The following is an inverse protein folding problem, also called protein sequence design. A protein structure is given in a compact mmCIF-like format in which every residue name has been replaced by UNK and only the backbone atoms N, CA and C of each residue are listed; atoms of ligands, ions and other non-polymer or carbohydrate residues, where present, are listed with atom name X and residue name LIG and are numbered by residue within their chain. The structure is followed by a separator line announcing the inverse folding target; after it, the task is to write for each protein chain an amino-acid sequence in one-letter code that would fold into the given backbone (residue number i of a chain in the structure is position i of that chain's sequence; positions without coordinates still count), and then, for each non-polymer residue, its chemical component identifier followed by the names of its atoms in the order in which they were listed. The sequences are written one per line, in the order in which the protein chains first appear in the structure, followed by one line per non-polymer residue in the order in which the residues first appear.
data_IF_953378618592
#
_entry.id   IF_953378618592
#
_cell.length_a   1.000
_cell.length_b   1.000
_cell.length_c   1.000
_cell.angle_alpha   90.00
_cell.angle_beta   90.00
_cell.angle_gamma   90.00
#
_symmetry.space_group_name_H-M   'P 1'
#
loop_
_entity.id
_entity.type
_entity.pdbx_description
1 polymer ?
#
# COMPACT_ATOMS: atom_id res chain seq x y z
N UNK A 1 -47.11 14.11 -17.73
CA UNK A 1 -46.41 13.31 -16.49
C UNK A 1 -45.59 12.56 -17.44
N UNK A 2 -44.18 12.70 -17.79
CA UNK A 2 -43.48 11.46 -18.39
C UNK A 2 -41.78 11.93 -17.54
N UNK A 3 -41.35 11.30 -16.56
CA UNK A 3 -40.34 11.56 -15.90
C UNK A 3 -39.31 10.75 -16.52
N UNK A 4 -38.06 11.13 -17.66
CA UNK A 4 -37.31 9.54 -17.69
C UNK A 4 -36.36 9.44 -16.85
N UNK A 5 -36.45 8.33 -16.17
CA UNK A 5 -35.56 7.20 -15.36
C UNK A 5 -33.84 7.61 -15.39
N UNK A 6 -33.89 8.12 -13.87
CA UNK A 6 -32.32 7.78 -13.59
C UNK A 6 -31.86 6.52 -14.13
N UNK A 7 -31.25 6.34 -14.58
CA UNK A 7 -30.33 4.86 -14.99
C UNK A 7 -29.20 4.80 -16.13
N UNK A 8 -27.80 5.71 -15.61
CA UNK A 8 -27.10 6.26 -16.29
C UNK A 8 -26.01 6.89 -14.96
N UNK A 9 -25.76 5.98 -13.74
CA UNK A 9 -24.43 6.20 -12.94
C UNK A 9 -23.75 5.92 -14.01
N UNK A 10 -23.12 5.69 -15.23
CA UNK A 10 -21.71 5.54 -15.67
C UNK A 10 -20.75 5.12 -14.54
N UNK A 11 -20.32 3.55 -15.00
CA UNK A 11 -18.95 3.60 -14.48
C UNK A 11 -17.82 4.17 -15.03
N UNK A 12 -17.80 5.64 -14.95
CA UNK A 12 -16.65 6.20 -14.86
C UNK A 12 -15.71 5.48 -14.22
N UNK A 13 -15.39 5.23 -15.08
CA UNK A 13 -13.77 4.67 -15.25
C UNK A 13 -12.78 6.12 -14.20
N UNK A 14 -12.55 5.91 -12.74
CA UNK A 14 -12.21 6.67 -12.05
C UNK A 14 -11.03 7.36 -12.21
N UNK A 15 -10.76 7.79 -12.99
CA UNK A 15 -9.55 8.54 -13.65
C UNK A 15 -9.25 9.95 -12.42
N UNK A 16 -10.13 9.81 -11.12
CA UNK A 16 -9.86 10.63 -9.53
C UNK A 16 -8.94 9.42 -9.28
N UNK A 17 -7.70 10.58 -8.52
CA UNK A 17 -7.40 9.96 -7.69
C UNK A 17 -7.69 9.46 -6.19
N UNK A 18 -7.33 8.11 -5.91
CA UNK A 18 -8.21 7.51 -4.84
C UNK A 18 -7.87 8.77 -3.57
N UNK A 19 -9.07 8.84 -2.68
CA UNK A 19 -8.42 9.63 -2.01
C UNK A 19 -7.92 8.72 -0.77
N UNK A 20 -6.91 9.26 -0.02
CA UNK A 20 -6.45 8.61 1.83
C UNK A 20 -7.43 7.60 1.79
N UNK A 21 -8.69 8.27 2.33
CA UNK A 21 -9.50 7.10 2.64
C UNK A 21 -9.76 6.55 2.76
N UNK A 22 -10.49 6.22 1.09
CA UNK A 22 -10.36 5.06 0.11
C UNK A 22 -9.58 4.12 -0.14
N UNK A 23 -7.97 4.69 -0.35
CA UNK A 23 -7.08 3.56 0.03
C UNK A 23 -7.24 2.66 0.78
N UNK A 24 -7.16 3.18 2.21
CA UNK A 24 -7.33 2.45 3.33
C UNK A 24 -8.13 1.72 3.37
N UNK A 25 -9.64 2.11 3.36
CA UNK A 25 -10.46 1.44 2.74
C UNK A 25 -10.60 0.22 2.13
N UNK A 26 -10.09 0.15 1.07
CA UNK A 26 -9.63 -0.91 -0.15
C UNK A 26 -8.85 -1.81 0.44
N UNK A 27 -7.48 -1.63 0.91
CA UNK A 27 -6.39 -2.42 1.89
C UNK A 27 -7.01 -2.70 2.38
N UNK A 28 -7.67 -2.45 3.73
CA UNK A 28 -7.97 -2.67 4.93
C UNK A 28 -9.45 -4.20 4.41
N UNK A 29 -10.32 -3.88 3.34
CA UNK A 29 -10.94 -4.81 3.09
C UNK A 29 -10.09 -6.06 2.03
N UNK A 30 -9.19 -5.94 1.64
CA UNK A 30 -8.33 -6.51 0.58
C UNK A 30 -7.42 -7.54 1.93
N UNK A 31 -7.27 -7.10 2.83
CA UNK A 31 -6.65 -7.25 4.02
C UNK A 31 -7.36 -8.72 4.85
N UNK A 32 -8.53 -7.68 5.27
CA UNK A 32 -9.63 -8.55 5.66
C UNK A 32 -10.24 -10.16 5.21
N UNK A 33 -10.36 -9.76 3.54
CA UNK A 33 -10.68 -10.84 2.74
C UNK A 33 -9.44 -11.70 2.55
N UNK A 34 -7.97 -11.46 2.40
CA UNK A 34 -7.18 -12.53 2.46
C UNK A 34 -7.34 -12.77 3.66
N UNK A 35 -7.41 -12.69 4.82
CA UNK A 35 -6.96 -13.13 6.31
C UNK A 35 -8.34 -14.11 6.58
N UNK A 36 -9.30 -13.76 5.72
CA UNK A 36 -10.62 -14.84 5.72
C UNK A 36 -10.70 -16.07 5.08
N UNK A 37 -9.76 -15.88 3.92
CA UNK A 37 -10.10 -16.90 2.56
C UNK A 37 -8.63 -16.95 2.56
N UNK A 38 -7.72 -17.48 3.66
CA UNK A 38 -6.27 -17.60 3.90
C UNK A 38 -6.17 -19.27 3.49
N UNK A 39 -5.57 -19.89 2.44
CA UNK A 39 -5.16 -21.06 2.24
C UNK A 39 -3.92 -21.33 2.10
N UNK A 40 -3.51 -22.94 2.08
CA UNK A 40 -1.91 -23.37 2.02
C UNK A 40 -1.76 -23.39 0.28
N UNK A 41 -1.20 -22.20 -0.18
CA UNK A 41 -0.49 -21.89 -1.28
C UNK A 41 -0.42 -20.23 -1.65
N UNK A 42 -1.10 -19.34 -1.08
CA UNK A 42 -1.61 -17.77 -1.16
C UNK A 42 -0.53 -17.57 -0.95
N UNK A 43 0.32 -16.44 -2.15
CA UNK A 43 1.07 -15.79 -1.96
C UNK A 43 0.82 -14.27 -1.56
N UNK A 44 2.42 -14.17 -0.81
CA UNK A 44 2.32 -12.62 0.27
C UNK A 44 3.76 -12.26 -0.47
N UNK A 45 3.99 -11.04 -0.29
CA UNK A 45 4.49 -9.86 -0.69
C UNK A 45 5.28 -9.00 0.35
N UNK A 46 6.26 -8.83 0.45
CA UNK A 46 7.18 -7.98 1.34
C UNK A 46 7.37 -6.36 0.41
N UNK A 47 6.83 -5.95 1.37
CA UNK A 47 6.71 -4.43 1.67
C UNK A 47 8.31 -3.46 2.19
N UNK A 48 8.22 -2.80 2.11
CA UNK A 48 9.73 -2.04 3.02
C UNK A 48 8.61 -1.19 4.36
N UNK A 49 9.02 -1.54 5.36
CA UNK A 49 8.37 -1.15 6.67
C UNK A 49 8.72 0.29 6.12
N UNK A 50 9.64 0.90 5.85
CA UNK A 50 9.71 2.80 5.57
C UNK A 50 8.56 3.10 4.66
N UNK A 51 8.36 2.86 3.49
CA UNK A 51 7.60 2.89 2.74
C UNK A 51 6.17 2.73 3.19
N UNK A 52 6.02 1.23 4.16
CA UNK A 52 4.47 1.06 4.23
C UNK A 52 4.32 2.33 5.14
N UNK A 53 5.00 2.63 6.32
CA UNK A 53 4.60 3.76 6.93
C UNK A 53 4.49 4.92 6.50
N UNK A 54 5.18 5.76 5.60
CA UNK A 54 4.46 6.32 4.40
C UNK A 54 3.31 6.54 3.97
N UNK A 55 3.20 5.46 3.48
CA UNK A 55 1.40 5.02 3.30
C UNK A 55 0.21 5.13 4.43
N UNK A 56 0.79 4.88 5.61
CA UNK A 56 0.25 4.68 6.90
C UNK A 56 -0.29 6.23 7.37
N UNK A 57 0.84 6.73 7.27
CA UNK A 57 1.23 8.70 7.41
C UNK A 57 0.28 9.33 6.46
N UNK A 58 0.25 8.67 4.90
CA UNK A 58 -0.86 9.60 4.16
C UNK A 58 -1.81 9.18 4.25
N UNK A 59 -2.45 7.69 4.33
CA UNK A 59 -3.72 7.58 4.73
C UNK A 59 -4.47 8.07 5.89
N UNK A 60 -3.88 8.56 7.17
CA UNK A 60 -4.56 8.70 8.11
C UNK A 60 -4.48 7.53 9.14
N UNK A 61 -3.49 6.48 9.06
CA UNK A 61 -3.57 5.47 9.70
C UNK A 61 -2.53 5.70 10.99
N UNK A 62 -1.64 6.25 11.07
CA UNK A 62 -0.80 7.01 12.36
C UNK A 62 -1.58 8.40 12.61
N UNK A 63 -1.87 8.81 13.55
CA UNK A 63 -2.03 10.06 14.16
C UNK A 63 -1.03 10.48 14.19
N UNK A 64 -0.55 11.09 13.60
CA UNK A 64 0.73 11.61 13.42
C UNK A 64 0.59 13.21 14.81
N UNK A 65 1.29 13.52 16.12
CA UNK A 65 1.40 14.31 16.66
C UNK A 65 0.96 15.69 16.45
N UNK A 66 -0.05 16.43 16.16
CA UNK A 66 -0.19 17.60 15.65
C UNK A 66 0.64 18.80 17.07
N UNK A 67 2.21 18.06 16.68
CA UNK A 67 3.13 19.44 16.98
C UNK A 67 2.77 21.08 16.35
N UNK A 68 1.95 21.76 17.42
CA UNK A 68 1.91 23.00 16.49
C UNK A 68 2.68 23.85 16.55
N UNK A 69 2.52 24.81 15.66
CA UNK A 69 3.26 26.50 15.51
C UNK A 69 4.16 26.42 14.29
N UNK A 70 3.81 25.88 13.30
CA UNK A 70 4.78 25.85 12.09
C UNK A 70 3.44 25.56 10.55
N UNK A 71 3.67 27.07 9.88
CA UNK A 71 2.52 27.03 9.27
C UNK A 71 2.87 26.34 7.44
N UNK A 72 3.28 25.18 7.59
CA UNK A 72 3.77 24.51 6.52
C UNK A 72 2.67 23.29 7.05
N UNK A 73 1.44 23.25 6.49
CA UNK A 73 0.22 22.14 5.78
C UNK A 73 0.86 20.66 5.17
N UNK A 74 1.67 19.84 6.05
CA UNK A 74 2.46 19.32 5.50
C UNK A 74 0.96 18.17 5.48
N UNK A 75 0.66 18.46 4.32
CA UNK A 75 -0.82 17.12 3.79
C UNK A 75 0.39 15.99 3.42
N UNK A 76 0.27 14.86 4.43
CA UNK A 76 0.97 13.73 3.99
C UNK A 76 0.74 13.42 2.07
N UNK A 77 2.13 13.41 1.45
CA UNK A 77 2.01 13.24 0.22
C UNK A 77 1.81 11.56 -0.21
N UNK A 78 0.94 11.11 -1.16
CA UNK A 78 1.10 9.96 -1.13
C UNK A 78 1.95 9.07 -1.54
N UNK A 79 2.67 7.73 -1.21
CA UNK A 79 4.06 7.46 -1.04
C UNK A 79 4.11 7.00 -2.61
N UNK A 80 5.71 7.46 -3.10
CA UNK A 80 5.50 6.93 -4.51
C UNK A 80 5.69 5.28 -5.08
N UNK A 81 6.39 4.93 -5.84
CA UNK A 81 6.02 3.50 -6.19
C UNK A 81 7.02 3.10 -5.17
N UNK A 82 6.39 1.96 -4.75
CA UNK A 82 6.89 0.96 -3.74
C UNK A 82 8.64 0.90 -3.73
N UNK A 83 9.12 1.34 -2.41
CA UNK A 83 10.86 1.36 -2.68
C UNK A 83 11.08 -0.11 -1.75
N UNK A 84 11.78 -0.73 -2.17
CA UNK A 84 12.09 -1.99 -1.87
C UNK A 84 13.33 -2.48 -1.65
N UNK A 85 14.40 -1.26 -1.73
CA UNK A 85 16.08 -1.39 -2.32
C UNK A 85 16.63 -1.30 -0.64
N UNK A 86 15.83 -0.90 -0.17
CA UNK A 86 16.62 -1.16 1.60
C UNK A 86 16.39 -2.76 1.82
N UNK A 87 15.50 -3.64 1.38
CA UNK A 87 15.55 -4.96 1.92
C UNK A 87 16.83 -6.01 0.88
N UNK A 88 17.20 -5.24 0.12
CA UNK A 88 18.23 -5.53 -1.05
C UNK A 88 19.52 -5.88 -0.15
N UNK A 89 19.90 -6.91 -0.11
CA UNK A 89 21.34 -6.66 -0.22
C UNK A 89 22.47 -6.24 -0.99
N UNK A 90 23.85 -6.00 -0.92
CA UNK A 90 24.26 -5.15 -1.85
C UNK A 90 25.64 -6.40 -2.60
N UNK A 91 25.19 -7.49 -2.23
CA UNK A 91 25.24 -8.63 -2.92
C UNK A 91 24.39 -9.30 -3.92
N UNK A 92 24.61 -9.39 -4.91
CA UNK A 92 24.12 -10.02 -6.18
C UNK A 92 24.59 -11.21 -6.49
N UNK A 93 23.51 -12.26 -6.32
CA UNK A 93 23.94 -13.69 -7.14
C UNK A 93 24.58 -13.86 -8.19
N UNK A 94 26.14 -14.03 -8.41
CA UNK A 94 26.60 -13.51 -9.51
C UNK A 94 26.34 -14.78 -10.32
N UNK A 95 25.55 -15.78 -10.29
CA UNK A 95 25.50 -17.23 -10.71
C UNK A 95 23.71 -16.77 -11.87
N UNK A 96 22.29 -16.14 -10.56
CA UNK A 96 21.69 -15.67 -11.55
C UNK A 96 21.75 -15.09 -11.42
N UNK A 97 22.21 -13.56 -11.48
CA UNK A 97 22.27 -12.25 -11.25
C UNK A 97 20.66 -11.86 -10.99
N UNK A 98 20.18 -12.41 -9.63
CA UNK A 98 19.22 -12.42 -8.69
C UNK A 98 19.58 -11.04 -7.91
N UNK A 99 18.40 -10.52 -7.22
CA UNK A 99 18.48 -9.84 -6.05
C UNK A 99 18.47 -10.28 -5.25
N UNK A 100 19.16 -10.33 -4.20
CA UNK A 100 19.00 -10.82 -2.60
C UNK A 100 18.34 -10.34 -1.44
N UNK A 101 17.42 -10.74 -0.80
CA UNK A 101 17.25 -10.45 0.26
C UNK A 101 18.09 -9.89 1.61
N UNK A 102 18.46 -9.11 2.19
CA UNK A 102 19.19 -9.01 3.48
C UNK A 102 18.77 -10.01 4.51
N UNK A 103 20.02 -10.70 4.93
CA UNK A 103 20.24 -11.42 6.26
C UNK A 103 19.80 -10.73 7.47
N UNK A 104 18.87 -11.49 7.85
CA UNK A 104 18.33 -10.79 9.50
C UNK A 104 16.87 -9.80 9.33
N UNK A 105 16.59 -9.76 8.63
CA UNK A 105 15.27 -9.00 8.16
C UNK A 105 14.15 -9.71 9.06
N UNK A 106 13.66 -8.41 9.86
CA UNK A 106 12.39 -9.12 10.46
C UNK A 106 10.60 -8.39 10.00
N UNK A 107 10.17 -9.27 10.16
CA UNK A 107 8.86 -8.70 9.98
C UNK A 107 8.53 -7.50 10.70
N UNK A 108 7.90 -6.87 10.57
CA UNK A 108 7.36 -5.37 11.39
C UNK A 108 8.01 -4.92 12.00
N UNK A 109 9.54 -4.51 11.27
CA UNK A 109 10.75 -3.96 11.97
C UNK A 109 10.94 -3.16 10.33
N UNK A 110 11.68 -4.22 9.59
CA UNK A 110 12.22 -4.02 8.01
C UNK A 110 11.24 -4.30 7.43
N UNK A 111 10.83 -5.23 7.07
CA UNK A 111 9.19 -5.22 6.31
C UNK A 111 7.61 -5.99 6.43
N UNK A 112 7.26 -5.43 5.98
CA UNK A 112 5.63 -5.94 6.39
C UNK A 112 5.06 -6.94 5.07
N UNK A 113 4.44 -7.83 5.26
CA UNK A 113 4.15 -8.86 4.64
C UNK A 113 2.71 -8.31 4.26
N UNK A 114 2.35 -8.37 3.02
CA UNK A 114 0.89 -8.35 2.61
C UNK A 114 0.55 -9.30 1.49
N UNK A 115 -0.68 -9.47 1.47
CA UNK A 115 -1.69 -10.79 0.75
C UNK A 115 -1.48 -9.71 -0.92
N UNK A 116 -1.39 -10.88 -2.06
CA UNK A 116 -1.18 -10.25 -3.35
C UNK A 116 -2.04 -9.47 -3.62
N UNK A 117 -2.97 -9.69 -3.18
CA UNK A 117 -4.20 -8.68 -3.58
C UNK A 117 -3.97 -7.51 -2.84
N UNK A 118 -3.24 -7.44 -2.21
CA UNK A 118 -2.96 -5.80 -1.65
C UNK A 118 -1.60 -5.57 -2.38
N UNK A 119 -0.75 -6.24 -2.61
CA UNK A 119 0.80 -6.08 -3.32
C UNK A 119 0.26 -5.50 -4.53
N UNK A 120 -1.05 -6.18 -5.43
CA UNK A 120 -0.89 -5.30 -6.54
C UNK A 120 -2.00 -4.36 -6.42
N UNK A 121 -2.66 -4.22 -5.60
CA UNK A 121 -3.37 -2.61 -5.79
C UNK A 121 -2.60 -1.45 -5.04
N UNK A 122 -1.27 -1.85 -4.42
CA UNK A 122 -0.29 -0.77 -4.00
C UNK A 122 0.34 -0.61 -5.01
N UNK A 123 1.16 -1.62 -6.15
CA UNK A 123 1.57 -1.39 -7.34
C UNK A 123 0.40 -0.52 -8.08
N UNK A 124 -0.51 -1.01 -8.69
CA UNK A 124 -1.35 -0.30 -9.20
C UNK A 124 -1.58 1.04 -9.15
N UNK A 125 -1.36 1.74 -7.81
CA UNK A 125 -1.39 3.12 -7.30
C UNK A 125 -0.20 3.89 -7.81
#
# INVERSE_FOLDING_TARGET
MTIPNSSGFLYAQSCLPCTPEEEKSIIQGLDREAGSNRKKGDSYYLVSSRWWNEWEDYVGLQESPQISNDVSFHIPRRPGRIDNSELLSSEMDEENNELLLREGLMEEIDFKLVPQEVWKKLDEW
#
